data_IF_861025456919
#
_entry.id   IF_861025456919
#
_cell.length_a   1.000
_cell.length_b   1.000
_cell.length_c   1.000
_cell.angle_alpha   90.00
_cell.angle_beta   90.00
_cell.angle_gamma   90.00
#
_symmetry.space_group_name_H-M   'P 1'
#
loop_
_entity.id
_entity.type
_entity.pdbx_description
1 polymer ?
#
# COMPACT_ATOMS: atom_id res chain seq x y z
N UNK A 1 -7.45 -36.99 -12.76
CA UNK A 1 -7.94 -35.39 -12.00
C UNK A 1 -8.52 -35.40 -10.46
N UNK A 2 -9.56 -36.82 -9.98
CA UNK A 2 -10.23 -36.95 -9.09
C UNK A 2 -9.32 -36.63 -7.66
N UNK A 3 -8.14 -38.08 -7.86
CA UNK A 3 -7.21 -38.52 -7.09
C UNK A 3 -6.22 -37.06 -6.30
N UNK A 4 -6.09 -36.49 -7.58
CA UNK A 4 -5.33 -35.36 -7.36
C UNK A 4 -6.00 -33.82 -6.02
N UNK A 5 -7.41 -34.21 -6.87
CA UNK A 5 -8.55 -33.11 -5.88
C UNK A 5 -8.86 -32.95 -4.49
N UNK A 6 -8.82 -34.97 -4.66
CA UNK A 6 -9.00 -35.55 -3.12
C UNK A 6 -7.40 -35.12 -2.22
N UNK A 7 -6.11 -35.27 -2.97
CA UNK A 7 -4.63 -34.83 -2.12
C UNK A 7 -4.73 -33.18 -1.51
N UNK A 8 -5.53 -32.15 -2.56
CA UNK A 8 -5.80 -30.95 -2.30
C UNK A 8 -6.63 -30.65 -0.84
N UNK A 9 -7.34 -31.22 -0.62
CA UNK A 9 -9.01 -31.24 0.20
C UNK A 9 -8.07 -30.56 1.52
N UNK A 10 -7.51 -31.53 2.17
CA UNK A 10 -6.75 -31.35 3.39
C UNK A 10 -5.93 -29.85 3.73
N UNK A 11 -5.56 -29.66 2.51
CA UNK A 11 -4.57 -28.12 2.60
C UNK A 11 -5.68 -26.68 2.42
N UNK A 12 -6.88 -27.18 1.68
CA UNK A 12 -7.82 -26.52 1.12
C UNK A 12 -8.82 -26.04 2.79
N UNK A 13 -9.05 -27.18 3.63
CA UNK A 13 -9.57 -27.06 5.02
C UNK A 13 -8.70 -26.19 5.72
N UNK A 14 -7.74 -26.68 5.43
CA UNK A 14 -6.40 -25.53 6.75
C UNK A 14 -6.50 -24.02 6.02
N UNK A 15 -6.48 -23.87 4.78
CA UNK A 15 -6.46 -22.56 4.54
C UNK A 15 -7.28 -22.07 4.77
N UNK A 16 -8.49 -22.53 4.00
CA UNK A 16 -10.12 -21.77 4.84
C UNK A 16 -10.03 -21.65 6.66
N UNK A 17 -9.79 -23.09 7.26
CA UNK A 17 -10.04 -22.34 8.87
C UNK A 17 -9.00 -21.15 9.14
N UNK A 18 -8.05 -21.18 9.05
CA UNK A 18 -7.26 -20.24 8.68
C UNK A 18 -7.15 -18.66 8.72
N UNK A 19 -7.83 -19.03 7.19
CA UNK A 19 -8.35 -17.32 6.50
C UNK A 19 -9.60 -16.59 7.04
N UNK A 20 -10.66 -17.66 6.86
CA UNK A 20 -12.19 -17.29 7.45
C UNK A 20 -12.29 -17.50 9.19
N UNK A 21 -11.58 -17.98 9.67
CA UNK A 21 -11.96 -18.30 11.16
C UNK A 21 -11.66 -17.12 12.06
N UNK A 22 -10.18 -15.95 11.81
CA UNK A 22 -10.20 -14.88 12.32
C UNK A 22 -10.90 -13.95 11.60
N UNK A 23 -10.73 -13.77 10.38
CA UNK A 23 -11.89 -12.92 10.04
C UNK A 23 -13.62 -12.78 10.49
N UNK A 24 -14.07 -14.35 10.28
CA UNK A 24 -15.21 -14.45 11.30
C UNK A 24 -15.27 -13.88 13.10
N UNK A 25 -14.00 -13.93 13.24
CA UNK A 25 -14.24 -14.18 14.90
C UNK A 25 -14.09 -12.08 15.04
N UNK A 26 -13.30 -11.63 14.16
CA UNK A 26 -13.57 -10.15 13.96
C UNK A 26 -14.86 -9.72 13.56
N UNK A 27 -15.18 -9.94 12.90
CA UNK A 27 -16.69 -9.19 12.58
C UNK A 27 -17.78 -9.89 13.53
N UNK A 28 -17.49 -11.26 14.42
CA UNK A 28 -18.43 -11.44 15.60
C UNK A 28 -18.27 -10.44 16.50
N UNK A 29 -16.65 -10.22 17.07
CA UNK A 29 -16.34 -9.85 18.35
C UNK A 29 -17.24 -8.06 17.85
N UNK A 30 -17.10 -7.64 16.19
CA UNK A 30 -17.39 -6.23 16.18
C UNK A 30 -18.58 -5.82 16.76
N UNK A 31 -19.92 -6.83 16.81
CA UNK A 31 -21.35 -6.51 16.93
C UNK A 31 -21.56 -6.88 18.24
N UNK A 32 -20.52 -7.50 19.44
CA UNK A 32 -20.76 -7.62 20.14
C UNK A 32 -20.93 -6.98 21.18
N UNK A 33 -21.28 -6.21 22.59
CA UNK A 33 -20.37 -5.97 23.33
C UNK A 33 -20.47 -7.21 24.65
N UNK A 34 -20.08 -6.76 26.22
CA UNK A 34 -19.41 -7.34 26.95
C UNK A 34 -20.89 -7.43 27.98
N UNK A 35 -21.38 -8.45 27.95
CA UNK A 35 -23.00 -8.47 28.75
C UNK A 35 -22.87 -8.51 30.13
N UNK A 36 -24.02 -9.04 31.22
CA UNK A 36 -23.68 -8.94 32.43
C UNK A 36 -23.50 -10.64 32.79
N UNK A 37 -23.37 -11.03 33.62
CA UNK A 37 -23.04 -12.20 34.27
C UNK A 37 -24.10 -13.15 33.91
N UNK A 38 -25.56 -13.15 33.27
CA UNK A 38 -26.17 -13.73 32.77
C UNK A 38 -26.42 -13.88 31.35
N UNK A 39 -25.95 -13.03 30.84
CA UNK A 39 -26.04 -12.59 29.20
C UNK A 39 -24.64 -12.38 28.76
N UNK A 40 -23.96 -13.08 28.64
CA UNK A 40 -22.46 -12.88 28.39
C UNK A 40 -21.95 -12.27 27.01
N UNK A 41 -23.04 -11.75 26.28
CA UNK A 41 -22.51 -11.07 24.98
C UNK A 41 -23.94 -10.53 24.81
N UNK A 42 -24.24 -9.60 23.79
CA UNK A 42 -24.99 -8.65 23.60
C UNK A 42 -24.82 -8.15 21.99
N UNK A 43 -25.86 -8.10 20.99
CA UNK A 43 -25.53 -7.82 19.40
C UNK A 43 -25.87 -6.26 19.91
N UNK A 44 -24.72 -5.41 19.54
CA UNK A 44 -25.14 -4.50 18.72
C UNK A 44 -24.18 -3.41 18.09
N UNK A 45 -24.66 -2.54 17.41
CA UNK A 45 -23.78 -1.58 16.74
C UNK A 45 -23.45 -0.39 17.07
N UNK A 46 -23.05 -0.41 18.25
CA UNK A 46 -23.05 1.11 19.16
C UNK A 46 -21.33 1.17 18.80
N UNK A 47 -20.72 0.40 18.03
CA UNK A 47 -19.42 0.63 18.06
C UNK A 47 -19.13 1.50 16.93
N UNK A 48 -19.73 0.91 15.92
CA UNK A 48 -19.88 1.59 14.77
C UNK A 48 -20.21 3.19 14.67
N UNK A 49 -21.43 3.14 15.20
CA UNK A 49 -22.11 4.17 15.62
C UNK A 49 -21.19 5.18 16.34
N UNK A 50 -19.96 5.07 17.27
CA UNK A 50 -19.41 5.55 18.10
C UNK A 50 -18.16 6.26 17.03
N UNK A 51 -17.56 5.23 15.95
CA UNK A 51 -16.82 5.69 15.04
C UNK A 51 -17.08 6.70 14.06
N UNK A 52 -18.59 6.10 13.87
CA UNK A 52 -18.98 7.52 12.93
C UNK A 52 -19.33 8.79 13.08
N UNK A 53 -19.80 8.56 14.98
CA UNK A 53 -20.33 10.50 15.59
C UNK A 53 -19.23 10.95 16.23
N UNK A 54 -17.84 9.86 16.32
CA UNK A 54 -16.54 10.86 16.50
C UNK A 54 -16.01 11.33 15.93
N UNK A 55 -15.58 13.04 15.69
CA UNK A 55 -14.76 13.30 15.04
C UNK A 55 -13.50 13.19 14.67
N UNK A 56 -12.97 12.63 15.71
CA UNK A 56 -11.32 12.10 15.63
C UNK A 56 -10.86 10.99 15.42
N UNK A 57 -12.05 9.82 14.93
CA UNK A 57 -11.74 8.93 14.66
C UNK A 57 -12.09 9.35 12.80
N UNK A 58 -12.60 10.15 12.57
CA UNK A 58 -13.14 10.61 10.71
C UNK A 58 -11.61 11.44 10.74
N UNK A 59 -11.23 11.88 11.38
CA UNK A 59 -10.17 13.09 11.15
C UNK A 59 -8.72 12.19 10.74
N UNK A 60 -8.49 10.65 11.94
CA UNK A 60 -7.39 9.90 11.51
C UNK A 60 -7.88 9.31 10.05
N UNK A 61 -9.00 8.60 9.77
CA UNK A 61 -9.63 7.72 8.59
C UNK A 61 -8.73 8.64 7.48
N UNK A 62 -9.60 10.25 7.50
CA UNK A 62 -8.95 11.59 6.50
C UNK A 62 -7.47 11.22 6.24
N UNK A 63 -6.97 11.53 7.42
CA UNK A 63 -5.08 11.79 7.34
C UNK A 63 -4.99 10.00 6.92
N UNK A 64 -5.15 9.30 7.66
CA UNK A 64 -4.56 7.88 6.49
C UNK A 64 -4.81 7.45 5.10
N UNK A 65 -5.99 8.06 4.65
CA UNK A 65 -6.48 8.01 3.20
C UNK A 65 -5.45 9.09 2.28
N UNK A 66 -5.26 9.98 2.90
CA UNK A 66 -4.25 11.15 2.60
C UNK A 66 -3.08 10.59 2.24
N UNK A 67 -2.26 10.50 3.27
CA UNK A 67 -1.25 9.82 3.16
C UNK A 67 -0.85 8.65 2.39
N UNK A 68 -1.80 7.57 2.61
CA UNK A 68 -1.76 6.73 1.24
C UNK A 68 -1.88 6.87 0.36
N UNK A 69 -2.77 8.34 -0.58
CA UNK A 69 -2.87 8.65 -1.99
C UNK A 69 -1.30 9.53 -2.21
N UNK A 70 -0.98 10.69 -1.12
CA UNK A 70 0.51 10.89 -1.21
C UNK A 70 1.31 10.07 -1.52
N UNK A 71 1.86 8.87 -0.59
CA UNK A 71 2.47 8.18 -0.55
C UNK A 71 2.37 7.72 -2.33
N UNK A 72 0.90 6.95 -2.79
CA UNK A 72 1.05 6.48 -3.91
C UNK A 72 0.99 7.18 -5.53
N UNK A 73 0.87 8.46 -5.11
CA UNK A 73 0.99 9.60 -6.48
C UNK A 73 2.98 9.36 -6.17
N UNK A 74 3.24 10.21 -5.02
CA UNK A 74 4.72 9.89 -5.00
C UNK A 74 5.52 8.63 -5.34
N UNK A 75 4.99 7.91 -5.02
CA UNK A 75 5.35 6.07 -6.07
C UNK A 75 5.17 5.82 -7.11
N UNK A 76 4.07 6.91 -8.06
CA UNK A 76 3.75 6.67 -9.09
C UNK A 76 5.01 7.65 -10.12
N UNK A 77 5.34 8.85 -9.44
CA UNK A 77 6.20 9.60 -10.55
C UNK A 77 7.36 9.32 -9.82
N UNK A 78 7.97 8.43 -8.96
CA UNK A 78 9.33 8.28 -9.06
C UNK A 78 9.44 6.79 -9.81
N UNK A 79 9.01 6.16 -9.94
CA UNK A 79 8.52 4.59 -9.77
C UNK A 79 8.17 4.70 -11.54
N UNK A 80 7.30 5.17 -12.11
CA UNK A 80 7.26 4.98 -13.42
C UNK A 80 8.41 5.55 -14.26
N UNK A 81 9.00 6.83 -14.12
CA UNK A 81 10.26 6.83 -15.06
C UNK A 81 11.33 5.90 -14.70
N UNK A 82 11.34 5.54 -13.29
CA UNK A 82 12.54 4.17 -13.15
C UNK A 82 12.22 3.05 -13.85
N UNK A 83 10.59 2.74 -14.04
CA UNK A 83 10.64 1.11 -14.19
C UNK A 83 10.56 1.04 -16.22
N UNK A 84 10.15 2.41 -16.28
CA UNK A 84 10.05 2.93 -18.18
C UNK A 84 12.20 2.53 -18.27
N UNK A 85 12.77 3.17 -17.36
CA UNK A 85 14.29 3.32 -17.77
C UNK A 85 14.56 1.57 -17.77
N UNK A 86 14.04 1.23 -16.84
CA UNK A 86 14.61 -0.85 -16.66
C UNK A 86 14.60 -1.13 -17.71
N UNK A 87 13.02 -1.19 -18.58
CA UNK A 87 12.40 -1.75 -19.16
C UNK A 87 13.24 -1.49 -20.36
N UNK A 88 13.76 -0.66 -20.64
CA UNK A 88 14.77 -0.17 -21.84
C UNK A 88 16.25 -0.58 -21.99
N UNK A 89 16.58 -1.10 -20.53
CA UNK A 89 17.98 -1.50 -20.58
C UNK A 89 18.15 -3.38 -21.14
N UNK A 90 19.29 -3.09 -22.02
CA UNK A 90 19.83 -4.49 -21.82
C UNK A 90 19.12 -5.97 -20.65
N UNK A 91 18.78 -7.09 -20.72
CA UNK A 91 18.05 -7.46 -20.35
C UNK A 91 19.14 -8.20 -18.91
N UNK A 92 20.63 -8.10 -19.05
CA UNK A 92 21.46 -8.20 -17.87
C UNK A 92 21.55 -7.11 -16.89
N UNK A 93 21.61 -6.14 -17.56
CA UNK A 93 21.26 -4.53 -16.34
C UNK A 93 19.82 -4.48 -16.34
N UNK A 94 19.05 -4.91 -16.29
CA UNK A 94 17.46 -5.01 -16.07
C UNK A 94 17.63 -6.10 -15.12
N UNK A 95 18.08 -7.32 -14.99
CA UNK A 95 18.02 -8.15 -14.10
C UNK A 95 18.68 -7.57 -12.59
N UNK A 96 19.89 -7.00 -13.00
CA UNK A 96 20.64 -6.36 -11.87
C UNK A 96 19.74 -5.20 -10.90
N UNK A 97 19.33 -4.60 -11.76
CA UNK A 97 18.53 -3.20 -11.50
C UNK A 97 17.26 -3.40 -10.39
N UNK A 98 16.72 -4.63 -11.01
CA UNK A 98 15.83 -5.26 -10.22
C UNK A 98 16.41 -5.34 -9.29
N UNK A 99 17.08 -6.29 -9.06
CA UNK A 99 17.58 -7.02 -7.85
C UNK A 99 17.79 -6.03 -6.74
N UNK A 100 18.71 -4.59 -7.50
CA UNK A 100 19.14 -3.75 -6.21
C UNK A 100 18.12 -2.94 -5.92
N UNK A 101 17.12 -3.10 -6.44
CA UNK A 101 15.54 -2.62 -6.22
C UNK A 101 14.74 -3.17 -5.27
N UNK A 102 15.19 -4.80 -5.30
CA UNK A 102 14.25 -5.46 -4.43
C UNK A 102 15.06 -5.77 -3.35
N UNK A 103 16.44 -5.73 -3.41
CA UNK A 103 17.21 -6.29 -2.23
C UNK A 103 16.85 -5.88 -0.82
N UNK A 104 16.59 -4.21 -0.70
CA UNK A 104 16.01 -3.45 0.50
C UNK A 104 15.03 -4.67 1.25
N UNK A 105 13.90 -5.15 0.27
CA UNK A 105 12.63 -5.57 0.49
C UNK A 105 12.71 -6.56 1.33
N UNK A 106 13.91 -7.76 1.05
CA UNK A 106 14.67 -9.02 2.33
C UNK A 106 15.06 -8.23 3.45
N UNK A 107 15.28 -7.05 3.66
CA UNK A 107 15.43 -7.00 4.79
C UNK A 107 14.39 -6.74 5.87
N UNK A 108 14.41 -6.98 6.86
CA UNK A 108 13.36 -7.23 8.14
C UNK A 108 12.81 -5.35 8.15
N UNK A 109 11.52 -4.89 8.08
CA UNK A 109 10.85 -3.59 8.08
C UNK A 109 10.83 -2.58 9.17
N UNK A 110 11.27 -3.45 10.36
CA UNK A 110 11.80 -2.87 11.67
C UNK A 110 13.01 -2.17 11.64
N UNK A 111 13.96 -3.03 10.88
CA UNK A 111 15.11 -2.76 11.35
C UNK A 111 15.32 -1.79 10.08
N UNK A 112 15.42 -1.74 8.71
CA UNK A 112 14.92 -0.95 7.87
C UNK A 112 14.63 0.90 8.36
N UNK A 113 13.22 0.67 9.14
CA UNK A 113 12.46 1.71 9.39
C UNK A 113 13.15 2.53 11.01
N UNK A 114 13.44 1.57 11.65
CA UNK A 114 14.92 2.08 12.57
C UNK A 114 16.16 3.18 12.21
N UNK A 115 16.58 2.48 10.93
CA UNK A 115 17.65 3.41 10.24
C UNK A 115 16.83 4.72 10.00
N UNK A 116 16.50 4.61 9.22
CA UNK A 116 14.98 6.07 8.94
C UNK A 116 15.67 7.06 10.01
N UNK A 117 15.00 6.52 11.35
CA UNK A 117 14.83 7.30 12.65
C UNK A 117 16.50 7.80 12.55
N UNK A 118 17.49 7.35 12.67
CA UNK A 118 18.83 7.36 12.47
C UNK A 118 19.47 8.79 11.35
N UNK A 119 18.66 8.79 10.24
CA UNK A 119 18.83 9.29 8.99
C UNK A 119 18.00 10.62 9.35
N UNK A 120 16.78 10.35 9.71
CA UNK A 120 16.08 11.74 10.09
C UNK A 120 16.02 12.56 11.20
N UNK A 121 17.00 11.90 12.43
CA UNK A 121 17.32 12.64 13.50
C UNK A 121 17.92 13.85 13.37
N UNK A 122 17.55 14.96 14.43
CA UNK A 122 18.34 16.13 14.38
C UNK A 122 19.97 16.03 14.13
N UNK A 123 20.75 14.94 14.69
CA UNK A 123 21.86 15.14 14.06
C UNK A 123 22.43 13.88 13.23
N UNK A 124 21.08 13.51 12.24
CA UNK A 124 21.01 12.80 11.20
C UNK A 124 21.83 13.43 9.81
N UNK A 125 22.58 12.32 8.78
CA UNK A 125 22.93 12.29 8.01
C UNK A 125 22.29 13.57 6.53
N UNK A 126 20.89 13.31 6.79
CA UNK A 126 20.00 14.09 6.12
C UNK A 126 19.70 15.86 6.43
N UNK A 127 19.69 15.92 7.91
CA UNK A 127 19.68 17.30 8.43
C UNK A 127 20.59 17.64 8.15
N UNK A 128 22.48 17.37 8.72
CA UNK A 128 23.21 17.64 8.41
C UNK A 128 23.57 17.89 6.85
N UNK A 129 22.73 17.56 6.20
CA UNK A 129 22.99 17.95 4.70
C UNK A 129 22.46 18.91 3.78
N UNK A 130 21.04 19.13 4.70
CA UNK A 130 20.40 20.25 4.73
C UNK A 130 21.13 21.28 5.29
N UNK A 131 21.39 20.92 6.19
CA UNK A 131 21.89 22.35 6.89
C UNK A 131 23.28 23.17 6.08
N UNK A 132 23.76 22.23 5.40
CA UNK A 132 24.96 22.85 4.30
C UNK A 132 24.26 23.54 3.41
N UNK A 133 22.85 23.20 2.97
CA UNK A 133 22.66 23.88 2.24
C UNK A 133 21.74 25.56 2.42
N UNK A 134 22.11 25.77 3.68
CA UNK A 134 21.44 26.62 4.07
C UNK A 134 20.12 26.48 4.72
N UNK A 135 19.17 25.20 5.22
CA UNK A 135 18.49 25.24 5.63
C UNK A 135 18.70 24.46 7.32
N UNK A 136 18.65 25.11 8.01
CA UNK A 136 18.90 25.22 9.37
C UNK A 136 17.64 25.42 10.31
N UNK A 137 17.58 24.42 11.48
CA UNK A 137 16.83 23.87 12.09
C UNK A 137 15.70 23.03 11.92
N UNK A 138 15.74 22.17 10.79
CA UNK A 138 14.95 21.62 10.23
C UNK A 138 14.77 20.54 11.12
N UNK A 139 13.64 19.83 11.58
CA UNK A 139 12.83 19.04 12.34
C UNK A 139 12.64 18.24 11.32
N UNK A 140 12.56 17.01 10.67
CA UNK A 140 12.35 16.29 9.89
C UNK A 140 11.17 14.62 10.60
N UNK A 141 12.24 14.42 11.73
CA UNK A 141 11.56 12.91 12.38
C UNK A 141 10.45 13.73 13.09
N UNK A 142 9.38 12.64 13.14
CA UNK A 142 8.26 12.84 14.18
C UNK A 142 7.26 14.28 13.20
N UNK A 143 7.57 14.19 12.36
CA UNK A 143 6.70 15.09 11.25
C UNK A 143 5.85 13.89 10.47
N UNK A 144 4.60 14.41 9.88
CA UNK A 144 4.20 13.81 8.41
C UNK A 144 5.19 13.61 7.35
N UNK A 145 6.01 14.33 7.57
CA UNK A 145 7.39 14.64 6.14
C UNK A 145 7.96 13.06 6.49
N UNK A 146 8.69 12.79 7.61
CA UNK A 146 8.98 11.06 7.97
C UNK A 146 8.57 10.32 8.21
N UNK A 147 6.65 10.55 8.28
CA UNK A 147 5.64 9.28 7.78
C UNK A 147 5.79 9.09 6.13
N UNK A 148 5.69 10.02 5.52
CA UNK A 148 5.69 10.00 3.84
C UNK A 148 7.30 9.33 3.43
N UNK A 149 8.19 9.89 3.91
CA UNK A 149 9.12 9.20 3.67
C UNK A 149 9.65 8.07 3.60
N UNK A 150 9.06 7.56 4.64
CA UNK A 150 9.05 6.09 5.10
C UNK A 150 8.27 4.94 4.55
N UNK A 151 7.10 5.61 4.41
CA UNK A 151 6.16 4.70 3.34
C UNK A 151 6.79 4.94 1.87
N UNK A 152 6.89 6.13 1.42
CA UNK A 152 7.38 5.81 -0.39
C UNK A 152 8.54 5.31 -0.13
N UNK A 153 9.62 5.05 0.68
CA UNK A 153 10.62 4.01 0.58
C UNK A 153 10.55 2.49 0.85
N UNK A 154 9.28 2.52 1.76
CA UNK A 154 8.68 0.71 1.90
C UNK A 154 7.98 0.14 0.40
N UNK A 155 7.04 1.07 -0.33
CA UNK A 155 6.45 0.96 -1.43
C UNK A 155 6.57 1.12 -2.63
N UNK A 156 7.64 2.11 -2.65
CA UNK A 156 7.81 2.51 -4.40
C UNK A 156 8.87 1.29 -4.83
N UNK A 157 9.41 0.34 -4.44
CA UNK A 157 9.65 -0.66 -5.52
C UNK A 157 8.52 -1.63 -5.85
N UNK A 158 7.41 -2.31 -4.90
CA UNK A 158 6.02 -2.81 -5.63
C UNK A 158 5.64 -1.67 -6.31
N UNK A 159 5.45 -0.52 -6.71
CA UNK A 159 4.88 0.55 -7.97
C UNK A 159 5.91 0.06 -9.29
N UNK A 160 7.22 -0.04 -8.84
CA UNK A 160 8.64 -0.04 -9.85
C UNK A 160 8.14 -1.61 -10.82
N UNK A 161 8.03 -2.66 -9.64
CA UNK A 161 8.00 -3.80 -10.39
C UNK A 161 6.53 -4.38 -10.65
N UNK A 162 5.65 -3.58 -10.59
CA UNK A 162 4.11 -3.66 -11.65
C UNK A 162 4.15 -3.03 -12.59
N UNK A 163 4.84 -1.96 -12.90
CA UNK A 163 5.17 -0.84 -14.12
C UNK A 163 6.41 -1.57 -14.77
N UNK A 164 7.37 -1.85 -14.47
CA UNK A 164 8.20 -2.60 -15.49
C UNK A 164 7.38 -3.99 -16.01
N UNK A 165 6.81 -4.51 -15.33
CA UNK A 165 6.35 -5.83 -15.81
C UNK A 165 5.37 -5.67 -16.83
N UNK A 166 4.07 -4.87 -16.71
CA UNK A 166 3.54 -4.21 -17.31
C UNK A 166 4.53 -4.07 -18.86
N UNK A 167 5.54 -3.02 -18.95
CA UNK A 167 6.30 -2.95 -19.81
C UNK A 167 7.50 -3.83 -20.54
N UNK A 168 7.59 -4.63 -19.96
CA UNK A 168 8.35 -5.35 -20.00
C UNK A 168 7.68 -6.80 -21.19
N UNK A 169 6.23 -6.50 -21.01
CA UNK A 169 5.84 -7.86 -21.66
C UNK A 169 5.08 -7.04 -23.37
N UNK A 170 5.20 -5.74 -23.20
CA UNK A 170 4.70 -4.62 -24.70
C UNK A 170 5.71 -5.58 -25.82
N UNK A 171 5.61 -5.43 -26.72
CA UNK A 171 5.90 -6.02 -27.97
C UNK A 171 6.20 -4.52 -28.28
N UNK A 172 7.98 -4.36 -28.66
CA UNK A 172 8.22 -3.54 -29.29
C UNK A 172 8.39 -3.32 -30.73
N UNK A 173 7.79 -4.22 -31.14
CA UNK A 173 7.50 -3.27 -32.84
C UNK A 173 6.21 -2.52 -32.90
N UNK A 174 5.56 -2.53 -31.52
CA UNK A 174 4.55 -1.24 -31.87
C UNK A 174 5.50 0.05 -31.60
N UNK A 175 6.42 -0.02 -31.31
CA UNK A 175 6.95 1.50 -30.91
C UNK A 175 7.76 1.55 -32.48
N UNK A 176 7.76 0.85 -33.10
CA UNK A 176 8.46 0.88 -34.06
C UNK A 176 7.20 1.47 -35.02
N UNK A 177 6.37 0.59 -35.11
CA UNK A 177 5.22 1.14 -35.98
C UNK A 177 4.59 2.27 -35.71
N UNK A 178 4.84 2.49 -34.29
CA UNK A 178 4.48 4.39 -34.47
C UNK A 178 6.08 4.90 -34.57
N UNK A 179 6.74 4.90 -34.82
CA UNK A 179 8.21 5.59 -35.26
C UNK A 179 7.77 5.58 -36.82
N UNK A 180 7.35 4.26 -37.55
CA UNK A 180 7.55 4.03 -39.11
C UNK A 180 6.16 5.33 -39.29
N UNK A 181 5.16 5.35 -38.81
CA UNK A 181 4.04 6.84 -38.81
C UNK A 181 4.90 7.94 -38.41
N UNK A 182 6.07 8.12 -38.14
CA UNK A 182 6.27 9.62 -37.92
C UNK A 182 6.30 10.15 -36.91
N UNK A 183 5.96 8.89 -35.75
CA UNK A 183 5.52 9.56 -34.30
C UNK A 183 6.74 10.18 -33.52
N UNK A 184 6.88 11.08 -33.28
CA UNK A 184 7.83 11.72 -32.09
C UNK A 184 7.33 10.72 -30.86
N UNK A 185 8.95 10.67 -30.10
CA UNK A 185 9.23 10.23 -28.66
C UNK A 185 8.50 10.45 -27.86
N UNK A 186 7.33 11.72 -27.70
CA UNK A 186 6.65 12.32 -26.68
C UNK A 186 5.14 11.65 -27.23
N UNK A 187 4.88 11.61 -28.29
CA UNK A 187 3.40 11.09 -28.67
C UNK A 187 3.42 9.58 -28.81
N UNK A 188 4.82 8.43 -29.48
CA UNK A 188 5.23 7.26 -28.82
C UNK A 188 5.02 7.30 -27.09
N UNK A 189 5.34 7.81 -26.54
CA UNK A 189 5.04 7.45 -24.91
C UNK A 189 3.46 7.95 -24.89
N UNK A 190 3.28 8.78 -24.50
CA UNK A 190 1.56 9.44 -24.75
C UNK A 190 0.64 8.32 -24.88
N UNK A 191 0.83 8.10 -26.40
CA UNK A 191 -0.11 7.21 -27.34
C UNK A 191 -0.03 6.13 -27.25
N UNK A 192 1.07 5.55 -27.05
CA UNK A 192 1.40 4.12 -27.17
C UNK A 192 1.79 2.96 -25.64
N UNK A 193 2.68 4.10 -25.51
CA UNK A 193 3.72 2.92 -24.06
C UNK A 193 2.84 3.52 -22.76
N UNK A 194 2.45 4.53 -22.61
CA UNK A 194 1.44 4.98 -21.11
C UNK A 194 -0.24 4.18 -21.52
N UNK A 195 -0.63 4.19 -22.36
CA UNK A 195 -2.01 2.77 -22.41
C UNK A 195 -1.69 1.95 -22.29
N UNK A 196 -0.61 1.46 -22.65
CA UNK A 196 -0.18 -0.57 -22.70
C UNK A 196 0.11 -0.44 -21.09
N UNK A 197 0.73 0.72 -20.73
CA UNK A 197 1.37 0.30 -19.48
C UNK A 197 0.32 0.66 -18.10
N UNK A 198 -0.95 0.93 -18.55
CA UNK A 198 -1.88 0.97 -17.67
C UNK A 198 -2.26 -0.38 -16.76
N UNK A 199 -1.83 -1.52 -17.28
CA UNK A 199 -2.72 -2.37 -16.40
C UNK A 199 -1.62 -2.92 -15.12
N UNK A 200 -0.31 -2.45 -15.27
CA UNK A 200 0.75 -2.24 -14.70
C UNK A 200 0.57 -1.49 -13.60
N UNK A 201 0.33 0.29 -13.96
CA UNK A 201 -0.13 1.35 -13.31
C UNK A 201 -0.78 0.74 -12.18
N UNK A 202 -2.05 0.64 -12.71
CA UNK A 202 -2.90 0.28 -11.69
C UNK A 202 -3.20 -0.69 -10.94
N UNK A 203 -2.39 -2.02 -11.32
CA UNK A 203 -1.65 -3.21 -9.97
C UNK A 203 -0.78 -1.90 -9.06
N UNK A 204 0.15 -1.71 -10.03
CA UNK A 204 0.85 -0.56 -8.72
C UNK A 204 0.08 0.16 -7.93
N UNK A 205 -0.33 0.63 -8.01
CA UNK A 205 -1.34 1.64 -7.54
C UNK A 205 -2.47 0.93 -6.26
N UNK A 206 -2.78 -0.01 -6.48
CA UNK A 206 -3.51 -0.85 -5.76
C UNK A 206 -1.91 -2.11 -4.71
N UNK A 207 -0.90 -2.03 -5.14
CA UNK A 207 -0.32 -2.76 -4.34
C UNK A 207 0.62 -1.56 -3.06
N UNK A 208 0.68 -0.23 -3.67
CA UNK A 208 1.05 0.42 -2.68
C UNK A 208 0.04 1.35 -1.65
N UNK A 209 -1.00 1.68 -2.71
CA UNK A 209 -2.32 2.01 -1.52
C UNK A 209 -2.95 1.73 -0.76
N UNK A 210 -3.51 0.51 -0.65
CA UNK A 210 -3.99 -1.03 -0.06
C UNK A 210 -3.41 -1.08 1.35
N UNK A 211 -2.13 -0.99 1.33
CA UNK A 211 -1.17 -1.49 2.46
C UNK A 211 -0.94 -0.16 3.15
N UNK A 212 -0.71 1.32 2.63
CA UNK A 212 -0.51 2.04 2.71
C UNK A 212 -1.71 2.86 4.03
N UNK A 213 -2.97 2.83 3.71
CA UNK A 213 -3.63 3.02 4.37
C UNK A 213 -3.86 2.42 5.56
N UNK A 214 -3.74 0.91 5.90
CA UNK A 214 -3.02 -0.05 6.80
C UNK A 214 -2.35 0.25 7.41
N UNK A 215 -1.33 0.13 7.13
CA UNK A 215 0.04 0.89 7.82
C UNK A 215 0.03 1.36 9.28
N UNK A 216 0.80 0.87 10.55
CA UNK A 216 1.02 1.40 11.50
C UNK A 216 2.20 1.12 12.40
N UNK A 217 3.24 0.10 11.65
CA UNK A 217 4.63 0.64 11.85
C UNK A 217 5.20 1.39 11.55
N UNK A 218 5.06 2.43 10.51
CA UNK A 218 5.98 3.20 9.84
C UNK A 218 5.52 4.28 10.57
N UNK A 219 4.02 4.83 10.86
CA UNK A 219 3.71 5.93 11.69
C UNK A 219 4.11 6.02 12.93
N UNK A 220 3.97 4.57 13.72
CA UNK A 220 4.21 4.48 15.13
C UNK A 220 6.12 5.24 15.57
N UNK A 221 6.64 4.75 14.09
CA UNK A 221 8.25 4.76 14.45
C UNK A 221 8.39 6.24 14.04
N UNK A 222 8.01 6.46 13.03
CA UNK A 222 8.45 8.19 12.29
C UNK A 222 7.58 9.21 12.62
N UNK A 223 6.43 8.91 13.08
CA UNK A 223 6.10 9.55 13.65
C UNK A 223 5.48 9.95 15.43
N UNK A 224 6.04 9.05 15.62
CA UNK A 224 7.03 9.39 17.24
C UNK A 224 5.64 9.08 18.12
N UNK A 225 4.75 8.93 17.77
CA UNK A 225 3.49 8.88 18.71
C UNK A 225 2.64 10.26 18.62
N UNK A 226 2.84 11.15 18.04
CA UNK A 226 2.62 12.27 17.46
C UNK A 226 1.80 12.39 16.21
N UNK A 227 1.88 11.29 15.00
CA UNK A 227 0.96 11.21 14.07
C UNK A 227 0.70 9.68 13.68
N UNK A 228 -0.94 10.30 14.53
CA UNK A 228 -1.66 8.09 14.15
C UNK A 228 -2.06 8.18 13.00
N UNK A 229 -2.21 7.00 12.45
CA UNK A 229 -3.42 6.90 11.32
C UNK A 229 -4.13 5.24 11.79
N UNK A 230 -4.78 5.74 11.12
CA UNK A 230 -6.15 4.38 11.47
C UNK A 230 -5.82 3.05 11.56
N UNK A 231 -4.26 2.35 11.01
CA UNK A 231 -3.33 1.13 11.58
C UNK A 231 -2.96 1.46 13.27
N UNK A 232 -2.92 2.65 13.40
CA UNK A 232 -2.25 2.92 14.93
C UNK A 232 -3.36 2.42 15.59
N UNK A 233 -4.69 3.43 15.41
CA UNK A 233 -5.77 3.05 16.26
C UNK A 233 -6.09 1.72 16.40
N UNK A 234 -6.22 0.96 15.48
CA UNK A 234 -6.58 -0.65 15.28
C UNK A 234 -5.26 -1.81 16.35
N UNK A 235 -4.87 -1.06 16.29
CA UNK A 235 -3.13 -1.81 17.21
C UNK A 235 -3.53 -1.35 18.34
N UNK A 236 -3.71 -0.32 18.91
CA UNK A 236 -3.85 0.77 19.86
C UNK A 236 -5.13 -0.12 20.67
N UNK A 237 -6.32 -0.53 20.27
CA UNK A 237 -7.23 -0.84 20.71
C UNK A 237 -7.37 -2.43 21.16
N UNK A 238 -6.97 -3.35 20.12
CA UNK A 238 -6.24 -4.43 20.03
C UNK A 238 -5.31 -4.62 21.28
N UNK A 239 -3.97 -3.84 21.80
CA UNK A 239 -3.03 -4.39 22.52
C UNK A 239 -2.87 -3.44 23.60
N UNK A 240 -3.51 -1.94 23.54
CA UNK A 240 -2.81 -1.15 25.27
C UNK A 240 -4.09 -0.70 25.84
N UNK A 241 -5.16 -1.04 24.74
CA UNK A 241 -7.08 -0.51 25.37
C UNK A 241 -7.38 -1.62 25.70
N UNK A 242 -7.14 -2.84 24.84
CA UNK A 242 -7.89 -4.04 25.57
C UNK A 242 -9.23 -3.91 25.09
N UNK A 243 -9.92 -2.62 24.11
CA UNK A 243 -11.32 -2.89 23.82
C UNK A 243 -11.71 -3.69 22.36
N UNK A 244 -11.43 -4.96 22.47
CA UNK A 244 -11.46 -5.71 21.13
C UNK A 244 -12.56 -5.80 20.58
N UNK A 245 -13.56 -5.74 21.23
CA UNK A 245 -14.92 -4.92 20.53
C UNK A 245 -14.98 -4.06 19.77
N UNK A 246 -14.39 -2.52 19.61
CA UNK A 246 -14.32 -1.78 19.00
C UNK A 246 -13.64 -1.54 18.13
N UNK A 247 -12.39 -2.42 18.35
CA UNK A 247 -10.62 -2.48 17.91
C UNK A 247 -12.14 -3.24 16.38
N UNK A 248 -12.18 -4.98 16.85
CA UNK A 248 -12.96 -4.94 15.67
C UNK A 248 -13.52 -4.60 14.95
N UNK A 249 -14.95 -3.46 15.48
CA UNK A 249 -15.36 -2.38 14.22
C UNK A 249 -14.52 -1.66 13.54
N UNK A 250 -13.77 -1.28 14.34
CA UNK A 250 -12.84 -0.08 13.19
C UNK A 250 -12.52 -1.11 11.81
N UNK A 251 -11.55 -2.57 12.51
CA UNK A 251 -11.23 -3.07 11.49
C UNK A 251 -12.15 -3.30 10.92
N UNK A 252 -13.24 -4.02 10.69
CA UNK A 252 -14.53 -4.31 9.63
C UNK A 252 -14.85 -3.20 8.89
N UNK A 253 -14.47 -1.92 8.91
CA UNK A 253 -14.97 0.00 8.88
C UNK A 253 -13.78 -0.51 7.79
N UNK A 254 -12.69 -0.89 8.04
CA UNK A 254 -11.27 -0.23 6.94
C UNK A 254 -11.20 -1.42 5.92
N UNK A 255 -11.76 -2.47 6.35
CA UNK A 255 -12.19 -4.11 5.17
C UNK A 255 -12.96 -3.28 4.28
N UNK A 256 -14.17 -3.16 4.19
CA UNK A 256 -15.31 -2.77 3.83
C UNK A 256 -14.65 -1.49 2.99
N UNK A 257 -14.35 -0.58 3.59
CA UNK A 257 -13.57 0.50 2.67
C UNK A 257 -12.55 -0.04 1.79
N UNK A 258 -11.31 -0.82 2.03
CA UNK A 258 -10.41 -1.67 1.02
C UNK A 258 -11.13 -2.21 0.07
N UNK A 259 -12.14 -2.73 0.34
CA UNK A 259 -13.11 -3.41 -0.62
C UNK A 259 -13.33 -3.26 -1.86
N UNK A 260 -14.23 -2.27 -1.25
CA UNK A 260 -15.13 -0.83 -2.26
C UNK A 260 -13.69 -0.37 -3.17
N UNK A 261 -12.74 0.34 -2.33
CA UNK A 261 -11.86 0.79 -3.55
C UNK A 261 -11.09 -0.20 -4.11
N UNK A 262 -10.97 -1.25 -4.02
CA UNK A 262 -10.40 -2.41 -4.73
C UNK A 262 -11.35 -2.82 -5.46
N UNK A 263 -12.62 -2.77 -5.16
CA UNK A 263 -13.43 -3.07 -6.56
C UNK A 263 -13.62 -2.02 -7.70
N UNK A 264 -13.63 -0.51 -7.12
CA UNK A 264 -13.46 0.92 -7.95
C UNK A 264 -11.72 0.31 -8.89
N UNK A 265 -10.90 -0.19 -8.59
CA UNK A 265 -9.45 -0.32 -8.91
C UNK A 265 -9.39 -1.66 -10.24
N UNK A 266 -10.52 -2.65 -9.75
CA UNK A 266 -10.60 -3.65 -11.01
C UNK A 266 -11.27 -2.93 -11.85
N UNK A 267 -12.44 -2.69 -11.71
CA UNK A 267 -13.25 -1.80 -12.88
C UNK A 267 -12.46 -0.80 -13.53
N UNK A 268 -11.48 -0.08 -13.18
CA UNK A 268 -10.80 0.50 -14.03
C UNK A 268 -9.79 -0.06 -14.68
N UNK A 269 -9.25 -0.94 -14.19
CA UNK A 269 -8.11 -2.43 -14.77
C UNK A 269 -8.75 -2.87 -16.05
N UNK A 270 -10.41 -3.63 -15.80
CA UNK A 270 -11.11 -4.34 -17.07
C UNK A 270 -11.25 -3.08 -18.29
N UNK A 271 -11.76 -1.56 -17.69
CA UNK A 271 -11.65 -0.85 -18.78
C UNK A 271 -10.51 -0.77 -19.64
N UNK A 272 -9.70 -0.62 -19.22
CA UNK A 272 -8.17 -0.40 -19.79
C UNK A 272 -7.60 -1.76 -20.32
N UNK A 273 -7.98 -2.99 -20.06
CA UNK A 273 -7.91 -4.14 -20.51
C UNK A 273 -8.87 -4.35 -22.33
N UNK A 274 -10.03 -3.74 -21.71
CA UNK A 274 -11.46 -4.27 -23.08
C UNK A 274 -10.66 -2.92 -23.82
N UNK A 275 -10.74 -1.70 -23.93
CA UNK A 275 -9.86 -0.98 -24.72
C UNK A 275 -8.69 -1.42 -25.29
N UNK A 276 -7.86 -1.72 -25.01
CA UNK A 276 -6.70 -2.80 -25.92
C UNK A 276 -7.12 -4.11 -26.71
N UNK A 277 -8.28 -4.51 -26.12
CA UNK A 277 -8.84 -5.53 -27.06
C UNK A 277 -9.73 -4.98 -28.16
N UNK A 278 -9.34 -3.98 -28.29
CA UNK A 278 -10.56 -3.39 -29.55
C UNK A 278 -9.85 -2.53 -30.61
N UNK A 279 -8.37 -2.21 -30.05
CA UNK A 279 -7.61 -1.50 -30.89
C UNK A 279 -6.61 -2.33 -31.59
#
# INVERSE_FOLDING_TARGET
MKKMQQLALPYLIWSILMLLLPMLLIVFYSVITSGNTIIPFRLTLEHYVRFFTDPDFLLILWRSLSIALETTIICLLLGYPIAYYIARCDEKRQNLLILLITLPMWINMLVRTNAWIGILSNDGVLVQFLGLIGFHDVQILYTRTAVLIGMVYNFLPFMILQIHTSLSKMDNSLIEAAADLGANRAQTFWRVTFPLSMPGVVSGIALVFLPSVSSFFIPKLLGGGQFFLIGNVIENQFITVGEWNFGSAISVIIALIMMLLMMLVRKAEKKSAVQEDRS
#
